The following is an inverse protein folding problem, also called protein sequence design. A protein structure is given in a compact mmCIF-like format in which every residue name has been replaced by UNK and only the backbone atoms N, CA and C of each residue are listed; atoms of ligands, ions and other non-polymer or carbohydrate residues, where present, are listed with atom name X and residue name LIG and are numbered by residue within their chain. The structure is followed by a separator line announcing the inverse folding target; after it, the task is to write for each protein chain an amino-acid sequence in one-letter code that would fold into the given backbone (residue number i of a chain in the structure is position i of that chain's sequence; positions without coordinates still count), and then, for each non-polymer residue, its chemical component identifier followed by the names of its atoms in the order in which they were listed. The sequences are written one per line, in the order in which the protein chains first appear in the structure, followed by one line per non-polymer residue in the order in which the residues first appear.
data_IF_740503516145
#
_entry.id   IF_740503516145
#
_cell.length_a   1.000
_cell.length_b   1.000
_cell.length_c   1.000
_cell.angle_alpha   90.00
_cell.angle_beta   90.00
_cell.angle_gamma   90.00
#
_symmetry.space_group_name_H-M   'P 1'
#
loop_
_entity.id
_entity.type
_entity.pdbx_description
1 polymer ?
#
# COMPACT_ATOMS: atom_id res chain seq x y z
N UNK A 1 30.54 35.42 -41.28
CA UNK A 1 30.70 33.78 -41.25
C UNK A 1 31.26 33.51 -42.82
N UNK A 2 32.66 32.66 -42.27
CA UNK A 2 33.49 31.77 -43.28
C UNK A 2 32.28 31.27 -44.08
N UNK A 3 32.95 31.07 -45.71
CA UNK A 3 32.15 30.57 -46.55
C UNK A 3 32.12 28.85 -46.15
N UNK A 4 30.73 28.37 -46.17
CA UNK A 4 30.49 27.10 -45.85
C UNK A 4 30.49 26.93 -44.51
N UNK A 5 30.71 27.39 -43.20
CA UNK A 5 30.51 27.15 -42.24
C UNK A 5 28.90 26.65 -41.28
N UNK A 6 28.48 26.06 -40.96
CA UNK A 6 27.35 25.98 -40.08
C UNK A 6 27.14 26.16 -38.66
N UNK A 7 26.32 26.78 -38.00
CA UNK A 7 26.11 27.42 -36.75
C UNK A 7 25.25 26.47 -36.29
N UNK A 8 25.87 25.35 -34.98
CA UNK A 8 24.28 25.42 -33.76
C UNK A 8 23.77 26.88 -33.20
N UNK A 9 22.43 27.11 -32.78
CA UNK A 9 21.71 27.97 -32.15
C UNK A 9 21.02 27.17 -31.50
N UNK A 10 20.30 28.11 -30.54
CA UNK A 10 19.04 28.11 -29.41
C UNK A 10 17.99 28.92 -30.46
N UNK A 11 16.88 28.40 -30.65
CA UNK A 11 15.84 29.47 -31.08
C UNK A 11 14.56 28.38 -30.69
N UNK A 12 13.84 29.29 -29.58
CA UNK A 12 12.33 28.83 -28.65
C UNK A 12 12.80 27.64 -28.28
N UNK A 13 13.79 27.63 -27.29
CA UNK A 13 14.14 26.15 -26.43
C UNK A 13 14.50 24.90 -27.36
N UNK A 14 14.78 24.75 -28.22
CA UNK A 14 15.43 23.97 -29.65
C UNK A 14 16.05 24.27 -30.23
N UNK A 15 17.17 23.49 -30.68
CA UNK A 15 18.62 23.54 -31.16
C UNK A 15 18.05 24.04 -32.67
N UNK A 16 18.79 24.63 -33.74
CA UNK A 16 18.64 24.58 -34.89
C UNK A 16 20.07 24.77 -35.70
N UNK A 17 19.98 24.79 -36.93
CA UNK A 17 21.37 24.76 -37.49
C UNK A 17 21.10 26.38 -38.39
N UNK A 18 22.38 26.94 -38.94
CA UNK A 18 22.07 28.42 -39.18
C UNK A 18 23.26 27.89 -40.28
N UNK A 19 23.08 28.27 -41.77
CA UNK A 19 24.41 28.26 -42.78
C UNK A 19 24.28 29.07 -43.82
N UNK A 20 25.28 29.49 -44.68
CA UNK A 20 24.81 30.01 -45.83
C UNK A 20 25.79 29.21 -47.24
N UNK A 21 25.41 28.91 -48.02
CA UNK A 21 26.10 28.39 -49.21
C UNK A 21 25.54 29.31 -50.81
N UNK A 22 26.35 29.16 -51.60
CA UNK A 22 26.01 29.77 -53.03
C UNK A 22 25.36 31.20 -53.03
N UNK A 23 25.64 32.21 -52.34
CA UNK A 23 24.71 33.27 -51.98
C UNK A 23 23.18 32.98 -51.22
N UNK A 24 23.02 31.68 -50.96
CA UNK A 24 21.72 31.61 -50.13
C UNK A 24 21.71 31.60 -48.86
N UNK A 25 21.01 31.48 -48.26
CA UNK A 25 20.85 31.24 -46.28
C UNK A 25 19.69 29.81 -46.31
N UNK A 26 20.36 29.05 -45.26
CA UNK A 26 19.68 27.69 -44.79
C UNK A 26 19.38 27.85 -43.60
N UNK A 27 18.49 27.19 -43.43
CA UNK A 27 18.09 27.22 -41.73
C UNK A 27 17.54 25.90 -41.42
N UNK A 28 18.21 25.11 -40.35
CA UNK A 28 17.22 23.89 -40.38
C UNK A 28 16.99 23.28 -39.00
N UNK A 29 15.69 23.29 -38.40
CA UNK A 29 15.26 23.02 -37.13
C UNK A 29 16.05 21.14 -36.87
N UNK A 30 16.88 20.76 -35.59
CA UNK A 30 17.32 19.93 -35.36
C UNK A 30 15.68 19.29 -34.27
N UNK A 31 14.86 19.78 -33.98
CA UNK A 31 14.30 19.42 -33.48
C UNK A 31 14.16 18.71 -31.83
N UNK A 32 15.72 19.05 -30.95
CA UNK A 32 15.79 18.50 -30.50
C UNK A 32 16.11 19.84 -29.07
N UNK A 33 15.42 19.62 -27.95
CA UNK A 33 15.65 20.71 -26.45
C UNK A 33 16.94 20.63 -26.90
N UNK A 34 17.39 21.44 -25.96
CA UNK A 34 19.22 22.16 -25.88
C UNK A 34 19.17 21.75 -24.55
N UNK A 35 20.75 20.74 -24.43
CA UNK A 35 21.11 20.07 -23.72
C UNK A 35 22.96 19.21 -24.12
N UNK A 36 23.85 19.03 -23.34
CA UNK A 36 25.04 18.49 -23.87
C UNK A 36 25.00 17.62 -25.06
N UNK A 37 24.10 16.43 -24.37
CA UNK A 37 24.27 15.51 -25.53
C UNK A 37 23.48 15.62 -26.77
N UNK A 38 22.27 16.88 -27.25
CA UNK A 38 21.73 17.17 -28.15
C UNK A 38 22.37 18.23 -28.84
N UNK A 39 23.19 19.13 -28.45
CA UNK A 39 23.99 19.84 -29.14
C UNK A 39 25.56 18.73 -29.66
N UNK A 40 25.92 17.88 -28.97
CA UNK A 40 26.69 17.08 -29.90
C UNK A 40 26.18 16.40 -30.82
N UNK A 41 24.82 15.97 -30.91
CA UNK A 41 24.36 15.90 -32.38
C UNK A 41 23.99 16.75 -33.29
N UNK A 42 23.56 17.42 -32.28
CA UNK A 42 23.58 18.79 -33.67
C UNK A 42 24.90 19.44 -34.68
N UNK A 43 25.94 19.33 -33.79
CA UNK A 43 27.34 19.85 -33.99
C UNK A 43 27.63 18.58 -35.11
N UNK A 44 27.50 16.74 -34.67
CA UNK A 44 27.89 16.12 -35.86
C UNK A 44 27.25 16.60 -37.32
N UNK A 45 25.56 16.72 -37.16
CA UNK A 45 24.88 16.81 -38.39
C UNK A 45 25.44 18.64 -38.90
N UNK A 46 25.60 19.79 -38.07
CA UNK A 46 26.16 20.63 -38.80
C UNK A 46 27.75 20.10 -39.40
N UNK A 47 28.48 19.45 -38.81
CA UNK A 47 29.74 18.86 -39.88
C UNK A 47 29.50 17.76 -40.93
N UNK A 48 28.47 17.29 -40.93
CA UNK A 48 27.82 16.31 -42.10
C UNK A 48 27.37 17.34 -43.40
N UNK A 49 27.14 18.76 -43.00
CA UNK A 49 26.43 19.45 -44.09
C UNK A 49 27.90 20.42 -44.83
N UNK A 50 28.52 20.68 -43.00
CA UNK A 50 29.70 21.16 -44.07
C UNK A 50 30.87 20.16 -44.92
N UNK A 51 30.58 18.53 -44.65
CA UNK A 51 31.32 18.04 -45.75
C UNK A 51 30.97 17.79 -47.10
N UNK A 52 29.54 17.61 -47.31
CA UNK A 52 29.09 17.77 -48.10
C UNK A 52 28.65 19.18 -48.95
N UNK A 53 28.83 20.25 -48.54
CA UNK A 53 29.15 21.65 -48.69
C UNK A 53 30.54 21.42 -49.80
N UNK A 54 31.19 21.06 -48.97
CA UNK A 54 33.16 20.69 -49.60
C UNK A 54 33.05 19.90 -50.66
N UNK A 55 32.51 18.66 -50.67
CA UNK A 55 32.53 17.21 -51.69
C UNK A 55 31.41 17.70 -52.91
N UNK A 56 30.42 19.19 -52.74
CA UNK A 56 30.03 18.91 -53.79
C UNK A 56 28.65 18.54 -53.72
N UNK A 57 28.52 17.65 -52.60
CA UNK A 57 27.36 16.79 -52.56
C UNK A 57 26.07 17.67 -51.75
N UNK A 58 26.13 18.58 -51.75
CA UNK A 58 25.01 19.61 -50.93
C UNK A 58 23.93 19.58 -51.57
N UNK A 59 22.62 18.75 -51.00
CA UNK A 59 21.24 18.90 -50.69
C UNK A 59 20.92 20.22 -50.62
N UNK A 60 20.13 21.42 -51.92
CA UNK A 60 19.52 22.42 -51.49
C UNK A 60 18.68 22.40 -50.78
N UNK A 61 17.78 21.04 -51.33
CA UNK A 61 16.24 21.35 -50.70
C UNK A 61 15.88 20.63 -49.24
N UNK A 62 17.53 20.02 -48.53
CA UNK A 62 17.58 19.83 -46.81
C UNK A 62 16.86 18.98 -46.71
N UNK A 63 16.20 17.98 -47.34
CA UNK A 63 15.54 16.76 -47.49
C UNK A 63 16.83 15.83 -46.51
N UNK A 64 17.97 15.59 -47.71
CA UNK A 64 18.90 14.68 -46.71
C UNK A 64 19.22 14.89 -45.39
N UNK A 65 19.04 16.41 -44.96
CA UNK A 65 19.46 16.88 -43.64
C UNK A 65 18.28 16.66 -42.84
N UNK A 66 17.10 16.62 -42.88
CA UNK A 66 16.18 16.53 -41.99
C UNK A 66 16.21 15.44 -41.22
N UNK A 67 15.94 15.49 -40.39
CA UNK A 67 15.46 14.34 -39.13
C UNK A 67 14.41 13.80 -39.88
N UNK A 68 15.21 12.85 -40.57
CA UNK A 68 14.05 11.39 -41.14
C UNK A 68 12.76 11.26 -39.71
N UNK A 69 11.72 11.86 -40.28
CA UNK A 69 10.62 10.94 -39.21
C UNK A 69 10.86 9.72 -39.35
N UNK A 70 11.36 9.49 -38.32
CA UNK A 70 11.90 7.71 -37.99
C UNK A 70 10.78 7.32 -38.62
N UNK A 71 11.20 6.40 -40.57
CA UNK A 71 10.61 5.67 -40.93
C UNK A 71 10.29 4.43 -40.08
N UNK A 72 9.43 4.17 -40.01
CA UNK A 72 8.90 3.10 -39.04
C UNK A 72 9.69 1.52 -39.79
N UNK A 73 10.68 1.50 -38.76
CA UNK A 73 11.59 0.14 -39.17
C UNK A 73 10.38 -0.77 -39.68
N UNK A 74 10.73 -1.34 -41.02
CA UNK A 74 9.84 -2.49 -41.04
C UNK A 74 10.51 -3.57 -40.59
N UNK A 75 10.27 -3.72 -39.64
CA UNK A 75 10.39 -5.03 -38.96
C UNK A 75 9.28 -5.56 -39.75
N UNK A 76 9.89 -6.74 -40.40
CA UNK A 76 9.11 -7.95 -41.05
C UNK A 76 8.24 -8.14 -39.90
N UNK A 77 6.94 -7.86 -40.21
CA UNK A 77 6.01 -8.26 -38.93
C UNK A 77 5.84 -8.13 -37.74
N UNK A 78 5.69 -7.07 -37.52
CA UNK A 78 5.27 -6.75 -36.03
C UNK A 78 3.75 -6.34 -36.31
N UNK A 79 2.88 -7.36 -35.92
CA UNK A 79 1.40 -6.72 -35.41
C UNK A 79 1.46 -5.90 -34.46
N UNK A 80 0.93 -4.57 -34.44
CA UNK A 80 0.89 -3.97 -33.18
C UNK A 80 0.94 -3.97 -31.55
N UNK A 81 1.66 -4.41 -31.07
CA UNK A 81 1.75 -5.39 -29.99
C UNK A 81 0.86 -4.60 -28.96
N UNK A 82 0.38 -5.37 -28.31
CA UNK A 82 -1.02 -4.69 -27.24
C UNK A 82 -0.48 -3.61 -26.27
N UNK A 83 -1.05 -2.68 -26.07
CA UNK A 83 -0.35 -1.64 -25.03
C UNK A 83 -0.97 -2.42 -23.79
N UNK A 84 -0.02 -2.50 -22.61
CA UNK A 84 -0.64 -2.70 -21.38
C UNK A 84 -1.75 -1.89 -20.79
N UNK A 85 -1.57 -0.57 -21.05
CA UNK A 85 -3.00 0.70 -21.07
C UNK A 85 -4.28 0.02 -21.41
N UNK A 86 -4.15 -0.65 -22.70
CA UNK A 86 -5.45 -1.41 -23.67
C UNK A 86 -5.66 -2.23 -22.88
N UNK A 87 -4.71 -3.17 -22.70
CA UNK A 87 -5.23 -4.54 -22.25
C UNK A 87 -5.39 -4.71 -20.88
N UNK A 88 -5.23 -3.38 -20.43
CA UNK A 88 -5.87 -3.29 -18.63
C UNK A 88 -7.14 -2.87 -18.51
N UNK A 89 -7.56 -1.43 -19.44
CA UNK A 89 -9.14 -1.52 -20.19
C UNK A 89 -9.60 -2.39 -20.04
N UNK A 90 -9.40 -3.31 -21.17
CA UNK A 90 -10.43 -4.56 -21.33
C UNK A 90 -10.46 -5.37 -20.51
N UNK A 91 -9.74 -5.73 -19.69
CA UNK A 91 -9.88 -7.22 -18.39
C UNK A 91 -9.26 -6.85 -17.26
N UNK A 92 -8.99 -5.59 -16.70
CA UNK A 92 -8.86 -6.11 -15.29
C UNK A 92 -10.66 -5.92 -14.85
N UNK A 93 -11.14 -5.94 -14.97
CA UNK A 93 -12.61 -6.16 -13.70
C UNK A 93 -12.87 -7.34 -14.10
N UNK A 94 -12.54 -8.11 -15.48
CA UNK A 94 -12.37 -9.94 -15.30
C UNK A 94 -11.33 -10.27 -14.09
N UNK A 95 -10.26 -9.51 -14.32
CA UNK A 95 -9.09 -9.71 -12.99
C UNK A 95 -9.42 -9.50 -12.08
N UNK A 96 -10.31 -8.82 -11.45
CA UNK A 96 -10.47 -8.36 -10.55
C UNK A 96 -11.71 -9.44 -9.62
N UNK A 97 -12.46 -9.73 -10.56
CA UNK A 97 -13.47 -10.57 -10.16
C UNK A 97 -12.74 -12.45 -10.06
N UNK A 98 -11.85 -12.51 -10.99
CA UNK A 98 -10.99 -13.60 -10.71
C UNK A 98 -10.25 -13.95 -9.19
N UNK A 99 -9.90 -12.97 -9.00
CA UNK A 99 -8.89 -12.90 -7.59
C UNK A 99 -10.10 -12.73 -6.74
N UNK A 100 -11.06 -12.11 -6.84
CA UNK A 100 -11.85 -12.18 -5.85
C UNK A 100 -12.84 -12.90 -5.52
N UNK A 101 -13.16 -14.21 -6.35
CA UNK A 101 -13.38 -15.68 -6.26
C UNK A 101 -12.33 -16.49 -5.71
N UNK A 102 -11.38 -16.17 -6.17
CA UNK A 102 -10.20 -17.27 -5.57
C UNK A 102 -9.67 -16.82 -4.19
N UNK A 103 -9.15 -15.83 -3.90
CA UNK A 103 -8.22 -15.63 -2.92
C UNK A 103 -8.36 -14.44 -2.16
N UNK A 104 -9.13 -13.27 -2.56
CA UNK A 104 -8.78 -12.09 -1.87
C UNK A 104 -9.83 -11.64 -0.83
N UNK A 105 -9.85 -11.26 -0.16
CA UNK A 105 -10.76 -10.66 1.06
C UNK A 105 -11.70 -9.28 0.29
N UNK A 106 -12.83 -8.84 0.15
CA UNK A 106 -13.86 -7.85 -0.30
C UNK A 106 -13.19 -6.46 0.26
N UNK A 107 -12.32 -6.53 1.63
CA UNK A 107 -11.78 -5.20 1.93
C UNK A 107 -10.39 -4.86 1.17
N UNK A 108 -9.59 -6.02 0.85
CA UNK A 108 -8.03 -5.79 -0.14
C UNK A 108 -8.67 -5.26 -1.54
N UNK A 109 -9.67 -6.21 -2.21
CA UNK A 109 -10.40 -5.40 -3.10
C UNK A 109 -10.48 -3.99 -2.85
N UNK A 110 -11.47 -3.22 -2.36
CA UNK A 110 -11.74 -2.10 -2.45
C UNK A 110 -10.55 -0.92 -1.87
N UNK A 111 -10.30 -1.76 -1.00
CA UNK A 111 -8.31 -0.60 -0.55
C UNK A 111 -7.05 -0.53 -1.53
N UNK A 112 -7.07 -2.00 -1.90
CA UNK A 112 -5.74 -1.91 -2.62
C UNK A 112 -6.09 -1.89 -4.19
N UNK A 113 -6.69 -2.48 -5.15
CA UNK A 113 -7.07 -2.87 -6.34
C UNK A 113 -8.38 -1.08 -6.91
N UNK A 114 -9.50 -0.97 -6.70
CA UNK A 114 -10.31 0.18 -6.80
C UNK A 114 -9.30 1.24 -6.79
N UNK A 115 -8.48 1.71 -6.14
CA UNK A 115 -7.87 2.94 -6.57
C UNK A 115 -6.93 3.09 -7.66
N UNK A 116 -6.55 1.76 -8.34
CA UNK A 116 -5.65 1.63 -9.65
C UNK A 116 -6.35 2.14 -10.92
N UNK A 117 -7.52 1.74 -11.47
CA UNK A 117 -7.79 2.17 -12.78
C UNK A 117 -7.80 3.91 -12.34
N UNK A 118 -8.47 4.58 -11.44
CA UNK A 118 -8.51 6.20 -11.33
C UNK A 118 -6.91 6.88 -11.51
N UNK A 119 -5.91 5.83 -10.58
CA UNK A 119 -4.47 6.49 -11.07
C UNK A 119 -4.40 6.21 -12.52
N UNK A 120 -4.34 5.07 -13.51
CA UNK A 120 -4.08 4.86 -14.88
C UNK A 120 -4.83 5.83 -15.23
N UNK A 121 -6.33 6.33 -15.20
CA UNK A 121 -6.70 7.53 -15.73
C UNK A 121 -5.81 8.84 -16.09
N UNK A 122 -5.68 8.87 -14.49
CA UNK A 122 -4.88 10.07 -14.16
C UNK A 122 -3.60 10.46 -14.72
N UNK A 123 -2.96 9.51 -14.85
CA UNK A 123 -1.41 9.42 -15.68
C UNK A 123 -1.58 9.96 -17.08
N UNK A 124 -2.72 9.82 -17.42
CA UNK A 124 -2.86 10.50 -19.20
C UNK A 124 -1.93 9.51 -19.99
N UNK A 125 -0.85 8.97 -19.89
CA UNK A 125 -0.38 8.14 -21.09
C UNK A 125 -0.30 6.87 -21.10
N UNK A 126 -0.29 5.89 -21.89
CA UNK A 126 -0.80 4.62 -22.21
C UNK A 126 0.73 4.22 -21.71
N UNK A 127 0.86 3.22 -21.22
CA UNK A 127 2.14 2.09 -20.53
C UNK A 127 2.39 1.12 -21.83
N UNK A 128 3.21 1.77 -22.64
CA UNK A 128 3.63 0.95 -23.98
C UNK A 128 4.74 -0.36 -23.68
N UNK A 129 5.70 0.05 -22.54
CA UNK A 129 6.55 -1.02 -21.86
C UNK A 129 7.26 -0.62 -20.67
N UNK A 130 8.01 -1.17 -20.38
CA UNK A 130 9.04 -1.02 -19.05
C UNK A 130 9.27 0.81 -18.66
N UNK A 131 9.56 1.40 -19.70
CA UNK A 131 9.74 2.93 -19.36
C UNK A 131 8.44 3.82 -18.76
N UNK A 132 7.65 3.65 -19.53
CA UNK A 132 6.29 4.23 -19.42
C UNK A 132 5.69 3.42 -18.23
N UNK A 133 6.15 2.30 -17.58
CA UNK A 133 5.63 1.31 -16.72
C UNK A 133 6.34 2.11 -15.66
N UNK A 134 7.68 2.35 -15.40
CA UNK A 134 8.73 3.28 -14.72
C UNK A 134 8.39 4.75 -14.26
N UNK A 135 7.56 5.66 -15.23
CA UNK A 135 7.45 6.69 -15.26
C UNK A 135 5.75 6.95 -14.18
N UNK A 136 5.11 5.41 -14.49
CA UNK A 136 3.41 5.25 -13.96
C UNK A 136 4.16 5.10 -12.65
N UNK A 137 4.79 4.19 -12.43
CA UNK A 137 5.28 3.82 -10.79
C UNK A 137 6.26 4.93 -10.07
N UNK A 138 6.96 5.99 -10.71
CA UNK A 138 6.89 7.35 -9.71
C UNK A 138 5.93 8.35 -9.84
N UNK A 139 4.87 8.05 -10.66
CA UNK A 139 4.12 9.21 -10.92
C UNK A 139 2.78 8.53 -9.41
N UNK A 140 2.66 7.10 -9.39
CA UNK A 140 2.01 6.56 -8.35
C UNK A 140 2.67 7.12 -6.84
N UNK A 141 4.01 7.28 -6.54
CA UNK A 141 4.66 7.34 -5.60
C UNK A 141 4.52 8.83 -4.62
N UNK A 142 4.07 9.60 -5.86
CA UNK A 142 3.76 10.74 -5.42
C UNK A 142 2.33 10.92 -4.61
N UNK A 143 1.49 9.83 -5.03
CA UNK A 143 -0.09 10.05 -4.41
C UNK A 143 -0.05 9.36 -2.86
N UNK A 144 0.60 8.65 -2.49
CA UNK A 144 0.67 7.52 -1.07
C UNK A 144 2.32 6.78 -1.41
N UNK A 145 1.90 5.96 0.38
CA UNK A 145 3.34 5.95 0.66
C UNK A 145 4.02 4.91 0.04
N UNK A 146 5.33 4.52 0.21
CA UNK A 146 5.94 3.45 -0.31
C UNK A 146 5.46 2.51 -0.54
N UNK A 147 4.87 2.19 0.79
CA UNK A 147 4.58 0.78 1.21
C UNK A 147 3.04 0.42 0.45
N UNK A 148 2.23 1.37 0.14
CA UNK A 148 1.19 1.23 -0.17
C UNK A 148 1.50 1.13 -1.94
N UNK A 149 2.53 1.74 -2.49
CA UNK A 149 2.58 1.68 -3.91
C UNK A 149 3.47 0.54 -3.75
N UNK A 150 4.32 -0.24 -3.29
CA UNK A 150 4.61 -1.53 -3.65
C UNK A 150 3.91 -2.55 -3.69
N UNK A 151 2.93 -2.64 -3.15
CA UNK A 151 1.61 -3.24 -3.32
C UNK A 151 0.48 -3.30 -4.10
N UNK A 152 0.10 -2.13 -4.62
CA UNK A 152 0.07 -1.62 -6.20
C UNK A 152 0.85 -2.46 -7.32
N UNK A 153 1.87 -1.76 -7.06
CA UNK A 153 3.05 -2.52 -8.29
C UNK A 153 2.98 -4.02 -8.46
N UNK A 154 2.51 -5.01 -7.36
CA UNK A 154 2.59 -6.42 -7.02
C UNK A 154 1.15 -6.85 -7.71
N UNK A 155 0.34 -5.82 -7.65
CA UNK A 155 -0.99 -6.03 -8.64
C UNK A 155 -1.03 -5.91 -9.68
N UNK A 156 -0.26 -4.55 -9.92
CA UNK A 156 -0.20 -4.58 -11.47
C UNK A 156 0.89 -6.05 -12.24
N UNK A 157 1.47 -6.03 -11.89
CA UNK A 157 2.44 -7.43 -12.16
C UNK A 157 1.91 -8.57 -12.42
N UNK A 158 0.83 -8.80 -10.98
CA UNK A 158 0.19 -10.26 -10.82
C UNK A 158 -1.00 -9.78 -12.44
N UNK A 159 -1.53 -9.21 -12.46
CA UNK A 159 -2.13 -8.65 -13.91
C UNK A 159 -1.83 -8.95 -15.12
N UNK A 160 -0.70 -8.28 -15.11
CA UNK A 160 0.55 -8.62 -16.59
C UNK A 160 0.35 -10.21 -16.34
N UNK A 161 0.97 -10.93 -15.74
CA UNK A 161 1.26 -12.27 -15.22
C UNK A 161 0.10 -13.14 -15.77
N UNK A 162 -1.00 -12.50 -15.14
CA UNK A 162 -2.55 -13.00 -15.75
C UNK A 162 -2.98 -12.90 -17.15
N UNK A 163 -3.37 -12.30 -17.97
CA UNK A 163 -3.17 -11.81 -18.83
C UNK A 163 -2.51 -12.35 -19.86
N UNK A 164 -0.92 -13.06 -19.59
CA UNK A 164 -0.38 -13.89 -20.58
C UNK A 164 -0.62 -15.35 -19.56
N UNK A 165 -1.02 -15.88 -18.75
CA UNK A 165 -1.30 -17.01 -18.91
C UNK A 165 -2.82 -17.36 -19.19
N UNK A 166 -3.39 -16.16 -19.23
CA UNK A 166 -4.92 -16.45 -20.04
C UNK A 166 -4.66 -16.50 -21.97
N UNK A 167 -3.95 -16.52 -22.23
CA UNK A 167 -3.33 -15.71 -23.32
C UNK A 167 -4.51 -15.03 -24.47
N UNK A 168 -4.32 -13.58 -23.58
CA UNK A 168 -5.62 -12.33 -23.98
C UNK A 168 -4.11 -11.60 -24.41
N UNK A 169 -3.04 -12.32 -24.65
CA UNK A 169 -2.12 -11.02 -25.25
C UNK A 169 -1.46 -11.73 -26.35
N UNK A 170 -1.02 -11.11 -27.31
CA UNK A 170 -0.17 -11.73 -28.27
C UNK A 170 1.26 -12.59 -27.85
N UNK A 171 1.87 -13.74 -28.28
CA UNK A 171 2.67 -14.39 -28.01
C UNK A 171 4.64 -13.44 -27.74
N UNK A 172 4.73 -12.35 -28.16
CA UNK A 172 5.68 -11.22 -27.82
C UNK A 172 5.27 -10.46 -27.11
N UNK A 173 4.10 -9.91 -25.82
CA UNK A 173 3.74 -9.36 -25.42
C UNK A 173 4.81 -9.38 -23.95
N UNK A 174 5.15 -8.41 -23.48
CA UNK A 174 6.07 -8.23 -22.09
C UNK A 174 5.54 -7.52 -21.21
N UNK A 175 5.50 -8.28 -20.10
CA UNK A 175 4.75 -7.35 -18.89
C UNK A 175 5.45 -6.61 -18.43
N UNK A 176 5.42 -5.25 -18.30
CA UNK A 176 6.10 -4.32 -18.46
C UNK A 176 6.36 -3.94 -16.75
N UNK A 177 5.40 -4.14 -15.99
CA UNK A 177 5.76 -4.56 -14.31
C UNK A 177 6.75 -5.28 -13.36
N UNK A 178 7.10 -6.15 -14.34
CA UNK A 178 8.07 -7.10 -13.78
C UNK A 178 9.10 -6.53 -13.46
N UNK A 179 9.51 -6.86 -12.22
CA UNK A 179 10.58 -6.59 -11.17
C UNK A 179 10.68 -4.95 -10.49
N UNK A 180 9.46 -4.21 -11.08
CA UNK A 180 9.13 -3.14 -10.75
C UNK A 180 9.02 -2.45 -9.20
N UNK A 181 8.68 -3.66 -8.38
CA UNK A 181 8.95 -3.49 -6.80
C UNK A 181 9.80 -2.94 -5.95
N UNK A 182 11.07 -3.34 -6.96
CA UNK A 182 12.23 -2.55 -6.34
C UNK A 182 12.62 -0.68 -5.87
N UNK A 183 11.33 -0.73 -7.22
CA UNK A 183 11.66 1.35 -7.04
C UNK A 183 10.57 1.79 -5.46
N UNK A 184 9.76 0.56 -4.78
CA UNK A 184 9.22 0.87 -3.95
C UNK A 184 10.27 0.70 -3.05
N UNK A 185 10.86 1.31 -1.96
CA UNK A 185 11.45 1.63 -0.69
C UNK A 185 10.73 2.02 0.85
N UNK A 186 10.04 1.53 0.84
CA UNK A 186 8.92 1.64 2.32
C UNK A 186 9.92 1.60 3.04
N UNK A 187 9.84 2.89 3.89
CA UNK A 187 10.63 2.74 5.53
C UNK A 187 10.27 1.87 6.58
N UNK A 188 11.02 0.98 7.06
CA UNK A 188 10.41 0.18 7.89
C UNK A 188 9.45 1.61 9.43
N UNK A 189 8.28 0.76 9.37
CA UNK A 189 7.53 2.01 10.22
C UNK A 189 8.07 2.09 11.21
N UNK A 190 8.02 3.09 12.11
CA UNK A 190 8.66 3.56 13.76
C UNK A 190 7.58 2.90 14.60
N UNK A 191 7.87 1.80 15.47
CA UNK A 191 7.90 1.05 16.56
C UNK A 191 6.70 2.10 16.98
N UNK A 192 5.79 2.28 17.57
CA UNK A 192 4.62 2.73 18.36
C UNK A 192 4.89 2.26 19.84
N UNK A 193 5.73 2.80 20.69
CA UNK A 193 5.77 1.89 22.12
C UNK A 193 4.39 1.61 23.10
N UNK A 194 4.21 0.58 23.77
CA UNK A 194 3.33 -0.28 24.30
C UNK A 194 2.65 0.86 25.34
N UNK A 195 1.36 0.88 25.92
CA UNK A 195 1.02 1.61 26.87
C UNK A 195 1.84 1.08 28.55
N UNK A 196 1.92 1.86 29.15
CA UNK A 196 2.43 1.55 30.90
C UNK A 196 1.26 1.01 31.17
N UNK A 197 1.44 0.66 32.34
CA UNK A 197 0.18 0.67 33.38
C UNK A 197 -0.64 1.76 34.31
N UNK A 198 0.39 2.68 33.80
CA UNK A 198 -0.26 3.82 34.75
C UNK A 198 -1.22 4.99 33.25
N UNK A 199 -0.75 4.70 31.99
CA UNK A 199 -1.62 5.11 30.75
C UNK A 199 -3.19 4.37 30.79
N UNK A 200 -2.86 2.65 30.89
CA UNK A 200 -3.85 2.25 30.71
C UNK A 200 -4.69 2.62 31.77
N UNK A 201 -4.20 2.40 32.83
CA UNK A 201 -5.52 2.74 34.56
C UNK A 201 -5.81 4.51 34.07
N UNK A 202 -5.23 5.30 33.34
CA UNK A 202 -6.17 6.78 33.14
C UNK A 202 -6.69 6.49 32.09
N UNK A 203 -6.48 6.37 30.67
CA UNK A 203 -7.19 5.62 30.09
C UNK A 203 -8.49 4.94 30.00
N UNK A 204 -8.86 4.32 31.00
CA UNK A 204 -9.68 3.56 31.43
C UNK A 204 -10.96 4.59 32.00
N UNK A 205 -9.95 4.79 33.02
CA UNK A 205 -10.49 5.75 34.30
C UNK A 205 -11.16 6.70 33.00
N UNK A 206 -10.67 7.65 32.24
CA UNK A 206 -10.73 8.80 31.32
C UNK A 206 -12.53 8.55 30.40
N UNK A 207 -11.96 7.55 30.25
CA UNK A 207 -13.38 6.59 29.38
C UNK A 207 -14.67 6.52 30.34
N UNK A 208 -14.48 6.03 31.51
CA UNK A 208 -15.29 5.42 32.59
C UNK A 208 -16.10 7.15 33.14
N UNK A 209 -15.34 8.46 33.26
CA UNK A 209 -15.78 9.48 33.18
C UNK A 209 -16.04 10.31 32.39
N UNK A 210 -15.96 9.80 31.05
CA UNK A 210 -16.44 10.99 30.12
C UNK A 210 -17.97 10.82 29.46
N UNK A 211 -18.90 11.91 30.08
CA UNK A 211 -19.81 11.75 29.42
C UNK A 211 -20.77 11.15 28.21
N UNK A 212 -19.85 10.83 27.44
CA UNK A 212 -19.77 10.81 26.07
C UNK A 212 -19.49 9.17 25.60
N UNK A 213 -18.46 8.66 25.97
CA UNK A 213 -18.11 7.87 25.55
C UNK A 213 -18.05 6.85 26.51
N UNK A 214 -18.13 7.06 27.95
CA UNK A 214 -18.76 6.23 29.17
C UNK A 214 -18.52 4.07 28.92
N UNK A 215 -20.24 4.77 27.88
CA UNK A 215 -20.53 3.29 27.16
C UNK A 215 -19.32 2.50 26.57
N UNK A 216 -18.05 2.85 26.43
CA UNK A 216 -16.97 2.02 25.95
C UNK A 216 -15.77 1.08 26.49
N UNK A 217 -16.21 1.25 28.21
CA UNK A 217 -15.38 1.75 29.21
C UNK A 217 -14.44 -0.19 29.02
N UNK A 218 -16.25 -1.02 29.22
CA UNK A 218 -15.58 -2.62 29.24
C UNK A 218 -14.65 -2.81 27.88
N UNK A 219 -15.72 -2.46 26.39
CA UNK A 219 -14.90 -3.00 25.68
C UNK A 219 -13.56 -2.49 25.65
N UNK A 220 -13.06 -1.28 26.08
CA UNK A 220 -11.36 -0.92 26.36
C UNK A 220 -10.71 -1.51 27.10
N UNK A 221 -11.27 -2.15 28.43
CA UNK A 221 -10.62 -2.79 28.93
C UNK A 221 -10.32 -4.22 28.73
N UNK A 222 -11.28 -4.82 28.32
CA UNK A 222 -11.35 -6.09 27.50
C UNK A 222 -10.35 -5.79 26.20
N UNK A 223 -9.83 -4.75 25.75
CA UNK A 223 -9.11 -4.61 24.57
C UNK A 223 -7.69 -5.07 25.18
N UNK A 224 -7.44 -4.09 26.40
CA UNK A 224 -6.22 -4.51 26.76
C UNK A 224 -6.12 -5.73 27.71
N UNK A 225 -6.84 -6.60 27.82
CA UNK A 225 -7.12 -7.70 28.80
C UNK A 225 -6.83 -9.16 27.89
N UNK A 226 -6.93 -9.01 26.96
CA UNK A 226 -6.56 -9.97 25.82
C UNK A 226 -6.14 -9.98 24.75
N UNK A 227 -5.51 -8.49 24.07
CA UNK A 227 -4.99 -8.25 22.82
C UNK A 227 -5.87 -8.60 21.89
N UNK A 228 -6.89 -9.10 21.89
CA UNK A 228 -7.66 -9.11 20.65
C UNK A 228 -7.07 -8.54 19.59
N UNK A 229 -7.72 -9.24 18.22
CA UNK A 229 -8.14 -7.83 17.12
C UNK A 229 -9.56 -7.25 17.44
N UNK A 230 -9.11 -6.32 16.93
CA UNK A 230 -10.66 -4.99 16.97
C UNK A 230 -11.68 -5.56 16.87
N UNK A 231 -11.55 -6.64 15.70
CA UNK A 231 -12.89 -7.22 14.65
C UNK A 231 -13.63 -8.12 15.20
N UNK A 232 -12.35 -8.82 16.17
CA UNK A 232 -12.54 -9.87 16.96
C UNK A 232 -13.69 -9.43 18.16
N UNK A 233 -12.87 -8.17 18.99
CA UNK A 233 -13.85 -7.71 19.94
C UNK A 233 -15.32 -7.54 19.49
N UNK A 234 -15.32 -6.64 18.53
CA UNK A 234 -16.27 -5.90 18.15
C UNK A 234 -17.77 -7.34 17.44
N UNK A 235 -16.53 -8.56 17.24
CA UNK A 235 -18.09 -9.19 16.43
C UNK A 235 -18.43 -10.29 17.05
N UNK A 236 -17.49 -9.96 18.92
CA UNK A 236 -18.05 -10.84 19.81
C UNK A 236 -19.19 -11.18 20.34
N UNK A 237 -19.60 -12.24 20.75
CA UNK A 237 -21.31 -12.64 21.12
C UNK A 237 -21.11 -13.84 22.19
N UNK A 238 -22.18 -13.88 22.52
CA UNK A 238 -22.18 -14.82 24.16
C UNK A 238 -21.97 -16.20 23.18
N UNK A 239 -22.54 -16.17 22.89
CA UNK A 239 -22.58 -17.93 22.24
C UNK A 239 -20.49 -18.68 22.25
N UNK A 240 -20.12 -17.63 22.07
CA UNK A 240 -18.19 -18.11 22.18
C UNK A 240 -17.83 -17.56 23.54
N UNK A 241 -18.58 -17.01 24.33
CA UNK A 241 -17.58 -17.24 25.98
C UNK A 241 -18.78 -18.34 26.63
N UNK A 242 -17.26 -18.68 27.08
CA UNK A 242 -18.35 -20.31 28.17
C UNK A 242 -19.44 -19.41 29.47
N UNK A 243 -20.46 -20.31 29.89
CA UNK A 243 -21.38 -19.70 30.52
C UNK A 243 -20.95 -19.63 31.82
N UNK A 244 -19.83 -20.04 32.29
CA UNK A 244 -19.00 -19.32 33.39
C UNK A 244 -17.93 -18.20 33.39
N UNK A 245 -18.02 -17.72 32.40
CA UNK A 245 -17.11 -16.84 31.73
C UNK A 245 -15.43 -17.05 31.69
N UNK A 246 -15.37 -18.49 32.17
CA UNK A 246 -13.73 -19.08 32.05
C UNK A 246 -12.80 -19.15 30.71
N UNK A 247 -13.67 -18.77 29.89
CA UNK A 247 -12.82 -18.55 28.56
C UNK A 247 -13.57 -17.92 27.39
N UNK A 248 -13.06 -17.82 26.36
CA UNK A 248 -13.60 -17.45 25.04
C UNK A 248 -12.96 -18.11 23.76
N UNK A 249 -14.01 -18.72 22.91
CA UNK A 249 -13.39 -19.01 21.70
C UNK A 249 -13.53 -17.69 20.30
N UNK A 250 -12.25 -17.26 20.04
CA UNK A 250 -12.27 -16.32 18.89
C UNK A 250 -12.69 -17.25 17.77
N UNK A 251 -13.27 -17.41 16.77
CA UNK A 251 -13.40 -17.65 15.38
C UNK A 251 -13.95 -17.14 14.55
N UNK A 252 -14.82 -16.15 14.54
CA UNK A 252 -15.16 -15.48 13.74
C UNK A 252 -15.12 -13.22 13.81
N UNK A 253 -14.45 -13.04 12.85
CA UNK A 253 -14.59 -11.58 12.66
C UNK A 253 -15.57 -10.77 11.73
N UNK A 254 -16.02 -9.74 12.27
CA UNK A 254 -16.88 -8.85 11.61
C UNK A 254 -16.19 -7.33 10.85
N UNK A 255 -16.55 -7.97 9.59
CA UNK A 255 -16.18 -7.27 8.33
C UNK A 255 -16.69 -6.73 7.81
N UNK A 256 -16.70 -5.01 7.25
CA UNK A 256 -16.99 -4.38 6.57
C UNK A 256 -17.30 -4.96 4.81
N UNK A 257 -18.76 -5.01 4.72
CA UNK A 257 -18.83 -5.73 3.39
C UNK A 257 -19.17 -3.75 2.06
N UNK A 258 -18.45 -3.95 1.38
CA UNK A 258 -18.13 -3.15 0.28
C UNK A 258 -17.99 -1.29 1.24
N UNK A 259 -18.54 -0.65 0.45
CA UNK A 259 -18.38 1.14 1.29
C UNK A 259 -19.76 0.91 2.33
N UNK A 260 -20.81 0.40 2.13
CA UNK A 260 -21.94 0.91 3.27
C UNK A 260 -21.82 0.68 4.85
N UNK A 261 -22.78 1.07 5.51
CA UNK A 261 -22.21 0.06 7.27
C UNK A 261 -22.93 -1.55 7.18
N UNK A 262 -22.99 -1.92 6.09
CA UNK A 262 -22.98 -3.54 5.87
C UNK A 262 -21.99 -4.26 6.33
N UNK A 263 -22.45 -5.38 7.42
CA UNK A 263 -20.96 -6.03 7.88
C UNK A 263 -21.69 -7.59 7.32
N UNK A 264 -20.69 -8.08 6.98
CA UNK A 264 -20.14 -9.49 7.10
C UNK A 264 -19.62 -9.90 7.83
N UNK A 265 -19.92 -11.22 8.68
CA UNK A 265 -19.24 -12.54 9.48
C UNK A 265 -18.40 -13.35 8.49
N UNK A 266 -17.19 -13.17 8.92
CA UNK A 266 -16.31 -14.21 7.88
C UNK A 266 -15.81 -15.08 9.04
N UNK A 267 -15.37 -16.26 9.03
CA UNK A 267 -14.26 -17.05 10.17
C UNK A 267 -12.91 -15.89 9.90
N UNK A 268 -12.43 -15.87 11.08
CA UNK A 268 -10.75 -15.38 11.18
C UNK A 268 -9.81 -15.54 9.97
N UNK A 269 -9.08 -14.34 9.72
CA UNK A 269 -8.35 -14.08 8.08
C UNK A 269 -7.21 -15.78 8.29
N UNK A 270 -7.34 -16.35 9.18
CA UNK A 270 -6.14 -17.53 9.35
C UNK A 270 -6.53 -19.24 9.73
N UNK A 271 -8.46 -18.45 9.39
CA UNK A 271 -9.24 -20.53 9.44
C UNK A 271 -9.22 -21.24 10.96
N UNK A 272 -8.38 -20.34 12.06
CA UNK A 272 -8.21 -21.24 12.99
C UNK A 272 -9.12 -20.59 14.44
N UNK A 273 -9.46 -21.15 14.91
CA UNK A 273 -10.65 -20.63 15.91
C UNK A 273 -9.20 -21.21 16.76
N UNK A 274 -9.10 -20.15 17.99
CA UNK A 274 -8.65 -19.70 19.13
C UNK A 274 -9.27 -19.97 20.42
N UNK A 275 -8.80 -20.76 21.57
CA UNK A 275 -9.10 -20.35 22.77
C UNK A 275 -8.76 -19.46 23.64
N UNK A 276 -9.27 -18.82 23.94
CA UNK A 276 -8.71 -17.44 25.31
C UNK A 276 -9.04 -17.77 26.72
N UNK A 277 -8.27 -18.28 27.69
CA UNK A 277 -8.59 -18.36 29.11
C UNK A 277 -8.93 -17.04 29.62
N UNK A 278 -9.63 -17.00 30.50
CA UNK A 278 -9.77 -15.65 31.39
C UNK A 278 -9.42 -16.12 32.45
N UNK A 279 -9.02 -15.02 32.61
CA UNK A 279 -8.26 -15.01 34.62
C UNK A 279 -9.55 -14.82 35.40
N UNK A 280 -9.54 -14.58 36.70
CA UNK A 280 -10.05 -14.00 37.74
C UNK A 280 -10.97 -12.39 37.03
N UNK A 281 -9.65 -11.32 37.00
CA UNK A 281 -10.65 -9.93 36.07
C UNK A 281 -11.09 -9.91 35.14
N UNK A 282 -10.41 -10.46 34.11
CA UNK A 282 -11.67 -10.96 32.71
C UNK A 282 -13.11 -11.69 33.03
N UNK A 283 -13.01 -12.50 34.02
CA UNK A 283 -13.89 -13.63 33.94
C UNK A 283 -14.69 -12.51 35.02
N UNK A 284 -14.87 -11.60 35.89
CA UNK A 284 -15.40 -10.82 36.62
C UNK A 284 -15.94 -9.94 35.89
N UNK A 285 -15.14 -9.28 34.78
CA UNK A 285 -15.42 -8.08 33.55
C UNK A 285 -16.70 -8.64 33.41
N UNK A 286 -16.53 -9.87 32.49
CA UNK A 286 -17.43 -10.69 31.92
C UNK A 286 -19.23 -10.79 32.32
N UNK A 287 -18.80 -11.39 33.61
CA UNK A 287 -19.81 -11.58 34.51
C UNK A 287 -20.96 -10.57 34.42
N UNK A 288 -20.12 -9.20 35.01
CA UNK A 288 -20.57 -8.07 35.34
C UNK A 288 -21.03 -6.69 34.11
N UNK A 289 -20.68 -7.28 33.09
CA UNK A 289 -21.59 -6.96 31.67
C UNK A 289 -22.61 -7.80 31.40
N UNK A 290 -22.72 -9.54 31.88
CA UNK A 290 -23.74 -10.44 31.14
C UNK A 290 -25.41 -10.20 31.48
N UNK A 291 -25.74 -9.78 30.51
CA UNK A 291 -26.98 -9.54 30.74
C UNK A 291 -28.19 -10.75 31.37
N UNK A 292 -29.09 -10.48 32.02
CA UNK A 292 -29.89 -11.73 32.65
C UNK A 292 -30.50 -12.56 31.46
N UNK A 293 -30.80 -11.75 30.59
CA UNK A 293 -31.48 -12.88 29.31
C UNK A 293 -31.07 -12.03 28.41
N UNK A 294 -29.74 -12.94 27.79
CA UNK A 294 -29.31 -12.61 26.37
C UNK A 294 -29.42 -13.92 25.33
N UNK A 295 -29.71 -14.09 24.30
CA UNK A 295 -29.78 -14.83 23.31
C UNK A 295 -27.98 -15.02 23.13
N UNK A 296 -27.84 -16.47 22.60
CA UNK A 296 -26.44 -16.63 22.55
C UNK A 296 -25.54 -15.61 21.05
N UNK A 297 -26.72 -15.27 20.44
CA UNK A 297 -26.17 -14.52 19.12
C UNK A 297 -26.27 -12.57 19.35
N UNK A 298 -26.56 -12.62 20.86
CA UNK A 298 -26.04 -11.03 21.39
C UNK A 298 -24.79 -10.68 21.42
N UNK A 299 -24.49 -9.51 20.56
CA UNK A 299 -22.65 -8.94 21.25
C UNK A 299 -22.34 -8.71 22.67
N UNK A 300 -21.18 -8.94 22.85
CA UNK A 300 -21.11 -8.59 24.18
C UNK A 300 -20.35 -7.89 24.16
N UNK A 301 -20.54 -6.66 23.22
CA UNK A 301 -19.70 -5.30 23.04
C UNK A 301 -20.70 -4.92 22.13
N UNK A 302 -21.47 -4.35 22.54
CA UNK A 302 -22.83 -3.48 21.61
C UNK A 302 -22.11 -2.04 21.46
N UNK A 303 -22.52 -1.28 20.40
CA UNK A 303 -22.64 0.10 20.41
C UNK A 303 -23.81 1.02 21.22
N UNK A 304 -23.66 2.07 21.16
CA UNK A 304 -24.77 2.51 21.91
C UNK A 304 -26.20 2.38 21.53
N UNK A 305 -26.46 2.34 20.57
CA UNK A 305 -27.31 1.84 19.30
C UNK A 305 -27.67 0.03 19.73
N UNK A 306 -26.60 -0.32 20.25
CA UNK A 306 -27.09 -2.13 20.14
C UNK A 306 -26.71 -2.76 18.87
N UNK A 307 -26.02 -2.18 18.30
CA UNK A 307 -25.06 -2.86 16.94
C UNK A 307 -24.15 -2.70 17.05
N UNK A 308 -23.40 -3.30 15.71
CA UNK A 308 -21.68 -3.87 16.17
C UNK A 308 -21.24 -2.46 15.86
N UNK A 309 -20.21 -2.05 16.81
CA UNK A 309 -19.35 -1.15 16.89
C UNK A 309 -18.48 -0.85 15.46
N UNK A 310 -18.52 0.47 15.48
CA UNK A 310 -17.84 1.08 14.10
C UNK A 310 -16.45 1.53 14.38
N UNK A 311 -15.74 0.22 14.03
CA UNK A 311 -14.23 0.58 14.31
C UNK A 311 -13.28 1.90 13.82
N UNK A 312 -13.97 2.34 12.42
CA UNK A 312 -13.60 3.80 12.40
C UNK A 312 -13.87 5.25 13.25
N UNK A 313 -15.76 4.76 13.56
CA UNK A 313 -16.12 6.15 14.27
C UNK A 313 -15.44 6.19 15.33
N UNK A 314 -15.46 5.01 16.31
CA UNK A 314 -14.38 4.75 17.85
C UNK A 314 -13.34 5.39 17.59
N UNK A 315 -12.81 4.80 16.50
CA UNK A 315 -11.22 5.25 16.65
C UNK A 315 -11.42 6.90 16.29
N UNK A 316 -12.28 7.63 15.48
CA UNK A 316 -12.32 8.56 14.81
C UNK A 316 -12.87 9.57 16.19
N UNK A 317 -13.43 9.37 16.60
CA UNK A 317 -14.64 9.76 17.92
C UNK A 317 -14.07 9.72 19.18
N UNK A 318 -14.24 8.72 19.29
CA UNK A 318 -14.06 7.86 21.13
C UNK A 318 -12.39 8.02 21.17
N UNK A 319 -11.33 6.87 21.01
CA UNK A 319 -10.65 6.93 21.25
C UNK A 319 -9.55 8.19 21.22
N UNK A 320 -9.44 8.29 20.09
CA UNK A 320 -8.74 10.03 19.44
C UNK A 320 -9.06 11.34 20.90
N UNK A 321 -10.87 11.83 21.09
CA UNK A 321 -10.79 12.00 22.01
C UNK A 321 -10.57 11.82 23.68
N UNK A 322 -10.41 10.48 23.62
CA UNK A 322 -10.10 10.26 24.94
C UNK A 322 -8.28 10.44 25.32
N UNK A 323 -8.06 9.61 23.73
CA UNK A 323 -6.26 9.83 24.38
C UNK A 323 -6.03 11.58 24.42
N UNK A 324 -6.58 12.22 23.46
CA UNK A 324 -6.35 13.58 23.62
C UNK A 324 -6.51 14.10 24.93
N UNK A 325 -7.74 14.02 26.13
CA UNK A 325 -7.82 14.27 27.19
C UNK A 325 -6.63 13.49 28.23
N UNK A 326 -6.35 12.34 27.96
CA UNK A 326 -5.13 12.16 28.41
C UNK A 326 -3.77 12.86 28.23
N UNK A 327 -3.58 13.56 27.34
CA UNK A 327 -2.41 13.90 26.67
C UNK A 327 -1.26 12.95 26.19
N UNK A 328 -1.85 11.54 25.40
CA UNK A 328 -1.30 10.49 25.17
C UNK A 328 -1.90 10.50 23.36
N UNK A 329 -2.30 11.15 23.02
CA UNK A 329 -2.17 11.24 21.35
C UNK A 329 -1.15 10.76 20.51
N UNK A 330 -0.10 10.98 20.96
CA UNK A 330 1.25 11.00 20.42
C UNK A 330 1.98 10.42 21.04
N UNK A 331 2.88 9.21 20.78
CA UNK A 331 4.45 9.10 21.42
C UNK A 331 5.36 8.59 20.75
N UNK A 332 6.65 9.74 20.65
CA UNK A 332 7.41 9.69 19.94
C UNK A 332 7.34 10.69 18.57
N UNK A 333 5.97 11.59 18.51
CA UNK A 333 5.30 11.60 17.22
C UNK A 333 4.82 10.62 16.31
N UNK A 334 4.56 9.85 16.88
CA UNK A 334 3.39 8.87 16.56
C UNK A 334 2.38 8.47 17.03
N UNK A 335 1.13 8.28 15.95
CA UNK A 335 -0.23 8.57 16.65
C UNK A 335 -0.20 7.18 17.23
N UNK A 336 -0.96 6.94 18.50
CA UNK A 336 -1.47 5.64 19.26
C UNK A 336 -3.01 5.42 18.84
N UNK A 337 -3.16 4.61 17.80
CA UNK A 337 -4.77 3.72 17.93
C UNK A 337 -5.12 2.63 18.20
N UNK A 338 -6.25 2.39 18.21
CA UNK A 338 -7.25 1.30 19.21
C UNK A 338 -6.43 -0.08 19.08
N UNK A 339 -5.69 -0.05 17.88
CA UNK A 339 -4.79 -1.45 17.49
C UNK A 339 -3.53 -1.68 18.22
N UNK A 340 -2.93 -0.59 19.47
CA UNK A 340 -1.69 -0.22 20.04
C UNK A 340 -2.43 -1.23 21.54
N UNK A 341 -3.59 -1.37 21.97
CA UNK A 341 -4.02 -1.81 22.91
C UNK A 341 -3.79 -3.34 22.34
N UNK A 342 -3.65 -3.99 21.14
CA UNK A 342 -2.92 -5.77 21.25
C UNK A 342 -1.66 -5.66 21.48
N UNK A 343 -0.67 -4.70 20.66
CA UNK A 343 0.55 -4.47 20.66
C UNK A 343 1.03 -4.42 22.13
N UNK A 344 0.62 -3.77 23.37
CA UNK A 344 0.80 -3.13 24.77
C UNK A 344 0.57 -4.64 25.18
N UNK A 345 -0.68 -5.30 25.25
CA UNK A 345 -0.74 -6.71 25.69
C UNK A 345 0.62 -7.65 25.89
N UNK A 346 0.64 -7.78 23.81
CA UNK A 346 1.91 -8.69 23.86
C UNK A 346 3.01 -8.24 24.43
N UNK A 347 3.69 -7.08 24.32
CA UNK A 347 4.67 -6.32 25.06
C UNK A 347 4.63 -6.63 26.30
N UNK A 348 3.80 -6.25 27.39
CA UNK A 348 3.44 -6.76 29.08
C UNK A 348 3.67 -8.66 28.90
N UNK A 349 2.54 -8.97 28.12
CA UNK A 349 3.06 -11.10 28.50
C UNK A 349 4.65 -11.13 28.32
N UNK A 350 4.80 -10.81 27.09
CA UNK A 350 6.43 -11.13 26.96
C UNK A 350 7.60 -10.61 28.01
N UNK A 351 7.20 -9.50 28.72
CA UNK A 351 8.08 -8.60 29.67
C UNK A 351 7.71 -9.45 31.00
N UNK A 352 6.72 -9.96 30.85
CA UNK A 352 6.31 -10.87 32.54
C UNK A 352 6.66 -12.20 32.17
N UNK A 353 7.76 -12.44 31.17
CA UNK A 353 8.87 -13.82 30.95
C UNK A 353 7.32 -14.78 30.02
N UNK A 354 6.27 -14.61 29.76
CA UNK A 354 5.81 -15.44 28.53
C UNK A 354 6.25 -15.84 27.67
N UNK A 355 6.46 -17.12 27.17
CA UNK A 355 7.20 -17.45 25.89
C UNK A 355 6.06 -17.12 24.56
N UNK A 356 6.84 -16.77 23.11
CA UNK A 356 6.23 -15.95 22.14
C UNK A 356 5.57 -17.07 21.58
N UNK A 357 5.48 -18.70 22.16
CA UNK A 357 4.46 -19.25 21.85
C UNK A 357 3.39 -19.24 22.26
N UNK A 358 3.56 -19.21 23.63
CA UNK A 358 2.36 -18.87 24.12
C UNK A 358 1.42 -17.64 24.04
N UNK A 359 2.59 -16.58 23.78
CA UNK A 359 2.05 -15.20 23.09
C UNK A 359 1.06 -15.28 22.10
N UNK A 360 1.46 -15.90 21.07
CA UNK A 360 1.19 -16.35 19.81
C UNK A 360 -0.37 -16.81 19.66
N UNK A 361 -0.57 -18.09 20.52
CA UNK A 361 -1.24 -18.52 20.96
C UNK A 361 -2.76 -18.15 21.17
N UNK A 362 -2.55 -17.16 22.37
CA UNK A 362 -3.56 -16.37 23.00
C UNK A 362 -3.76 -14.97 21.99
N UNK A 363 -3.02 -14.11 21.15
CA UNK A 363 -3.12 -13.92 20.44
C UNK A 363 -3.79 -14.25 19.28
N UNK A 364 -3.39 -15.12 18.11
CA UNK A 364 -3.10 -15.13 16.92
C UNK A 364 -2.63 -14.87 16.24
N UNK A 365 -1.09 -14.65 16.51
CA UNK A 365 -0.31 -14.08 15.56
C UNK A 365 0.47 -15.82 15.13
N UNK A 366 0.50 -15.16 13.75
CA UNK A 366 2.13 -15.93 13.77
C UNK A 366 2.98 -16.08 14.29
N UNK A 367 4.04 -16.91 15.00
CA UNK A 367 4.75 -16.78 15.47
C UNK A 367 6.13 -16.19 15.30
N UNK A 368 6.40 -16.06 14.24
CA UNK A 368 7.71 -15.55 13.56
C UNK A 368 7.63 -14.48 13.02
N UNK A 369 6.28 -14.10 12.89
CA UNK A 369 6.22 -12.64 12.80
C UNK A 369 5.82 -11.75 13.98
N UNK A 370 5.47 -12.68 14.86
CA UNK A 370 6.08 -12.42 16.48
C UNK A 370 7.19 -12.01 16.88
N UNK A 371 8.12 -13.21 16.44
CA UNK A 371 9.37 -12.97 16.81
C UNK A 371 10.40 -11.76 15.99
N UNK A 372 9.98 -11.28 15.15
CA UNK A 372 10.21 -10.29 13.91
C UNK A 372 10.18 -9.11 14.60
N UNK A 373 8.68 -9.00 15.20
CA UNK A 373 8.25 -7.96 16.07
C UNK A 373 9.02 -7.43 17.17
N UNK A 374 9.40 -8.26 17.89
CA UNK A 374 9.10 -8.35 19.67
C UNK A 374 10.46 -9.04 19.94
N UNK A 375 11.33 -9.26 19.18
CA UNK A 375 12.92 -10.23 19.34
C UNK A 375 13.54 -8.93 20.49
N UNK A 376 13.38 -7.78 20.54
CA UNK A 376 14.09 -6.83 21.70
C UNK A 376 13.33 -6.80 22.51
N UNK A 377 12.77 -7.79 22.86
CA UNK A 377 11.95 -7.03 24.34
C UNK A 377 12.04 -9.03 25.16
N UNK A 378 12.71 -9.51 24.57
CA UNK A 378 12.70 -11.01 24.79
C UNK A 378 14.40 -11.29 25.09
N UNK A 379 15.06 -10.33 24.99
CA UNK A 379 16.64 -10.66 24.49
C UNK A 379 17.04 -10.09 26.51
N UNK A 380 16.83 -10.59 27.13
CA UNK A 380 18.33 -10.36 28.31
C UNK A 380 18.39 -11.53 28.30
N UNK A 381 19.72 -11.25 27.98
CA UNK A 381 20.94 -12.63 27.09
C UNK A 381 21.83 -12.30 28.41
N UNK A 382 21.53 -13.62 29.32
CA UNK A 382 22.12 -13.68 30.21
C UNK A 382 22.82 -15.28 30.25
N UNK A 383 23.65 -15.14 30.04
CA UNK A 383 24.69 -17.01 29.91
C UNK A 383 25.01 -17.62 31.27
N UNK A 384 24.28 -18.56 31.48
CA UNK A 384 24.33 -19.40 32.88
C UNK A 384 25.61 -19.21 32.73
N UNK A 385 25.81 -19.48 33.92
CA UNK A 385 27.35 -19.76 34.61
C UNK A 385 27.04 -21.25 34.86
N UNK A 386 28.25 -22.31 34.52
CA UNK A 386 27.96 -23.62 34.10
C UNK A 386 28.95 -24.29 35.10
N UNK A 387 29.60 -23.31 36.06
CA UNK A 387 30.06 -23.46 37.09
C UNK A 387 30.08 -23.07 38.38
#
# INVERSE_FOLDING_TARGET
MAKGQVKVEVYSERLRLRWSYRSQRYCLSVGLPDSIINRRVATQKAQQIELDMLSGNFDPTLQKYKPEDPLPMVVAGSEASQSYTDVFKQHWDEFVDDKGQRLESPFTIVSMYNPIPKKVRNFGRKILGRREAQEFVTFMLQSASPATIKKQVIILNDFGNWVQQNKLVDAGWENPFTGLTEMCHPVPPLKVPPFSEAEIKQIIGTFRDDRYYAHYTDYVRFLFMTGCRTSEAIGLQWKHVRRDCTGITFNETLVRKGTGTARLRKATKTNRARFFPCNGDLQNLLLAIRPEDYKPDTLVFPSPKGKPIDATNFLNRAWQSILKKCGMTQENGLYRTQYNTRHTFISHMLAKGMSVIEVAKLTGHDPKVLLEHYAGLISQIEVPTFF
#
